data_IF_020583444218
#
_entry.id   IF_020583444218
#
_cell.length_a   1.000
_cell.length_b   1.000
_cell.length_c   1.000
_cell.angle_alpha   90.00
_cell.angle_beta   90.00
_cell.angle_gamma   90.00
#
_symmetry.space_group_name_H-M   'P 1'
#
loop_
_entity.id
_entity.type
_entity.pdbx_description
1 polymer ?
#
# COMPACT_ATOMS: atom_id res chain seq x y z
N UNK A 1 9.98 10.33 -2.81
CA UNK A 1 9.03 10.17 -1.87
C UNK A 1 7.91 9.46 -2.29
N UNK A 2 7.24 8.48 -1.64
CA UNK A 2 6.59 7.22 -2.60
C UNK A 2 4.88 8.04 -2.42
N UNK A 3 4.13 8.03 -3.03
CA UNK A 3 2.75 8.48 -3.32
C UNK A 3 1.64 7.76 -2.76
N UNK A 4 0.57 7.86 -2.26
CA UNK A 4 -0.79 6.45 -3.02
C UNK A 4 -0.79 6.61 -4.39
N UNK A 5 -0.73 7.76 -4.85
CA UNK A 5 -1.07 7.12 -6.83
C UNK A 5 0.49 6.51 -7.06
N UNK A 6 1.41 6.10 -6.76
CA UNK A 6 2.28 5.53 -7.39
C UNK A 6 1.88 3.97 -6.93
N UNK A 7 1.36 3.86 -5.43
CA UNK A 7 1.09 2.57 -4.91
C UNK A 7 0.15 2.04 -5.56
N UNK A 8 -0.96 2.81 -5.91
CA UNK A 8 -1.94 2.32 -6.76
C UNK A 8 -1.51 2.10 -8.44
N UNK A 9 -0.74 2.63 -8.88
CA UNK A 9 -0.39 2.01 -10.12
C UNK A 9 0.59 0.92 -10.20
N UNK A 10 1.35 0.72 -9.09
CA UNK A 10 1.66 -0.80 -8.58
C UNK A 10 1.04 -2.03 -8.08
N UNK A 11 0.03 -1.88 -7.76
CA UNK A 11 -0.83 -2.75 -6.99
C UNK A 11 -2.01 -3.15 -8.42
N UNK A 12 -2.19 -1.92 -9.44
CA UNK A 12 -2.60 -2.35 -10.96
C UNK A 12 -1.63 -3.11 -11.24
N UNK A 13 -0.52 -3.11 -11.97
CA UNK A 13 0.87 -3.56 -12.44
C UNK A 13 0.34 -5.01 -12.02
N UNK A 14 1.45 -5.27 -10.59
CA UNK A 14 1.33 -6.36 -10.22
C UNK A 14 0.11 -7.54 -10.04
N UNK A 15 -1.43 -7.02 -10.82
CA UNK A 15 -2.47 -7.88 -10.59
C UNK A 15 -3.30 -8.22 -9.57
N UNK A 16 -3.02 -7.10 -8.53
CA UNK A 16 -2.91 -7.34 -6.66
C UNK A 16 -3.97 -6.11 -6.47
N UNK A 17 -4.27 -6.43 -5.26
CA UNK A 17 -5.80 -5.85 -4.58
C UNK A 17 -5.38 -4.79 -3.46
N UNK A 18 -5.74 -3.92 -3.07
CA UNK A 18 -5.38 -3.31 -1.83
C UNK A 18 -5.69 -3.77 -0.64
N UNK A 19 -6.80 -4.38 -0.77
CA UNK A 19 -7.29 -5.36 -0.24
C UNK A 19 -5.92 -6.78 0.88
N UNK A 20 -5.67 -7.37 -0.51
CA UNK A 20 -4.76 -8.10 -0.62
C UNK A 20 -3.33 -7.55 0.58
N UNK A 21 -3.17 -6.68 -0.04
CA UNK A 21 -1.92 -5.81 0.50
C UNK A 21 -2.26 -5.37 2.09
N UNK A 22 -3.85 -5.11 2.77
CA UNK A 22 -3.95 -4.97 3.74
C UNK A 22 -3.93 -6.07 4.65
N UNK A 23 -4.42 -7.27 4.23
CA UNK A 23 -4.29 -8.78 4.80
C UNK A 23 -2.56 -9.05 4.95
N UNK A 24 -1.79 -8.95 4.56
CA UNK A 24 -0.42 -9.24 4.17
C UNK A 24 0.52 -8.14 5.64
N UNK A 25 -0.24 -7.12 5.46
CA UNK A 25 0.15 -5.93 6.44
C UNK A 25 -0.20 -6.01 7.53
N UNK A 26 -1.35 -6.65 8.14
CA UNK A 26 -2.53 -6.97 9.35
C UNK A 26 -2.81 -5.75 9.52
N UNK A 27 -3.12 -4.66 9.59
CA UNK A 27 -3.41 -3.39 9.94
C UNK A 27 -5.00 -3.44 9.02
N UNK A 28 -5.79 -2.55 9.23
CA UNK A 28 -7.28 -2.62 8.76
C UNK A 28 -6.44 -1.56 7.40
N UNK A 29 -7.50 -2.39 6.28
CA UNK A 29 -7.92 -1.51 4.61
C UNK A 29 -8.08 0.24 5.15
N UNK A 30 -9.04 0.08 5.89
CA UNK A 30 -9.33 1.76 6.11
C UNK A 30 -8.07 2.35 6.81
N UNK A 31 -7.61 1.82 7.94
CA UNK A 31 -6.24 2.55 8.34
C UNK A 31 -5.21 2.92 7.72
N UNK A 32 -4.88 2.02 6.82
CA UNK A 32 -3.71 1.99 5.75
C UNK A 32 -4.75 3.14 4.44
N UNK A 33 -5.52 3.37 4.25
CA UNK A 33 -6.12 4.43 3.10
C UNK A 33 -5.96 5.76 3.72
N UNK A 34 -6.42 5.95 4.84
CA UNK A 34 -6.34 7.21 5.47
C UNK A 34 -4.69 7.96 5.73
N UNK A 35 -4.06 6.68 6.14
CA UNK A 35 -2.50 7.12 6.38
C UNK A 35 -1.93 7.19 4.58
N UNK A 36 -2.07 6.37 4.00
CA UNK A 36 -1.66 6.71 2.86
C UNK A 36 -1.87 7.94 2.10
N UNK A 37 -3.50 8.68 2.57
CA UNK A 37 -4.29 9.71 2.23
C UNK A 37 -3.44 10.91 2.76
N UNK A 38 -2.95 10.37 3.61
CA UNK A 38 -2.31 11.69 4.92
C UNK A 38 -1.15 11.83 4.26
N UNK A 39 -0.35 11.29 3.32
CA UNK A 39 1.02 11.13 3.20
C UNK A 39 1.92 10.54 3.84
N UNK A 40 1.64 9.46 4.74
CA UNK A 40 2.45 9.08 5.95
C UNK A 40 3.39 7.81 5.09
N UNK A 41 4.62 8.20 5.39
CA UNK A 41 6.19 7.67 4.47
C UNK A 41 6.05 6.05 4.66
N UNK A 42 6.29 5.83 5.97
CA UNK A 42 6.42 4.54 6.81
C UNK A 42 5.47 3.53 6.34
N UNK A 43 4.11 3.94 6.06
CA UNK A 43 3.18 2.75 5.93
C UNK A 43 3.02 2.58 4.42
N UNK A 44 3.51 3.49 3.57
CA UNK A 44 3.49 4.06 2.03
C UNK A 44 4.72 2.95 1.96
N UNK A 45 5.88 3.11 2.37
CA UNK A 45 7.12 1.71 2.64
C UNK A 45 7.06 0.79 2.89
N UNK A 46 6.25 0.04 3.79
CA UNK A 46 5.43 -0.96 4.14
C UNK A 46 4.83 -1.41 3.18
N UNK A 47 3.53 -1.15 2.28
CA UNK A 47 2.85 -1.95 1.39
C UNK A 47 4.18 -1.83 0.51
N UNK A 48 4.41 -0.68 0.00
CA UNK A 48 5.46 -0.86 -1.54
C UNK A 48 6.55 -2.38 -1.01
N UNK A 49 6.93 -2.50 -0.03
CA UNK A 49 7.76 -3.67 0.79
C UNK A 49 7.30 -4.64 0.24
N UNK A 50 5.87 -4.89 0.84
CA UNK A 50 4.83 -6.41 0.13
C UNK A 50 4.81 -6.55 -1.13
N UNK A 51 4.95 -5.77 -1.76
CA UNK A 51 4.55 -5.69 -3.48
C UNK A 51 5.59 -6.08 -3.79
N UNK A 52 6.91 -5.66 -3.23
CA UNK A 52 8.51 -5.44 -4.07
C UNK A 52 8.43 -7.45 -3.40
N UNK A 53 8.09 -7.94 -2.40
CA UNK A 53 8.31 -9.32 -2.10
C UNK A 53 6.71 -10.30 -2.90
N UNK A 54 6.03 -9.79 -3.26
CA UNK A 54 5.45 -10.54 -4.30
C UNK A 54 6.15 -10.89 -5.73
#
# INVERSE_FOLDING_TARGET
MKTLIELKKRIIDKNTSFTFLAKKDGRSRQYLYKECKKGNQKVLEDLYKILLTM
#
